data_IF_950207764566
#
_entry.id   IF_950207764566
#
_cell.length_a   1.000
_cell.length_b   1.000
_cell.length_c   1.000
_cell.angle_alpha   90.00
_cell.angle_beta   90.00
_cell.angle_gamma   90.00
#
_symmetry.space_group_name_H-M   'P 1'
#
loop_
_entity.id
_entity.type
_entity.pdbx_description
1 polymer ?
#
# COMPACT_ATOMS: atom_id res chain seq x y z
N UNK A 1 -11.07 22.84 46.28
CA UNK A 1 -10.26 23.74 45.08
C UNK A 1 -9.26 22.60 44.96
N UNK A 2 -8.34 22.12 45.54
CA UNK A 2 -7.36 21.18 45.64
C UNK A 2 -7.26 19.83 45.09
N UNK A 3 -8.94 19.09 45.83
CA UNK A 3 -9.52 18.27 45.32
C UNK A 3 -9.79 17.93 43.71
N UNK A 4 -10.64 18.97 43.49
CA UNK A 4 -11.18 19.17 42.26
C UNK A 4 -9.87 19.70 40.87
N UNK A 5 -8.69 20.23 41.12
CA UNK A 5 -7.66 20.57 40.51
C UNK A 5 -6.95 19.22 39.94
N UNK A 6 -6.50 18.24 41.61
CA UNK A 6 -6.14 16.61 41.56
C UNK A 6 -7.03 15.87 40.73
N UNK A 7 -8.16 15.91 40.71
CA UNK A 7 -9.34 15.07 39.94
C UNK A 7 -9.05 15.27 37.97
N UNK A 8 -8.56 16.85 37.61
CA UNK A 8 -9.23 17.23 36.24
C UNK A 8 -7.57 16.90 35.99
N UNK A 9 -6.24 17.03 36.27
CA UNK A 9 -4.91 16.70 36.12
C UNK A 9 -4.88 15.13 35.57
N UNK A 10 -5.47 14.41 36.82
CA UNK A 10 -5.86 12.76 36.77
C UNK A 10 -6.64 12.71 35.45
N UNK A 11 -7.80 13.21 34.91
CA UNK A 11 -8.24 13.22 33.69
C UNK A 11 -8.12 13.62 32.46
N UNK A 12 -6.89 14.73 32.51
CA UNK A 12 -6.00 14.77 31.46
C UNK A 12 -4.90 13.92 30.92
N UNK A 13 -4.33 13.20 31.79
CA UNK A 13 -3.56 12.72 31.57
C UNK A 13 -3.86 11.12 31.19
N UNK A 14 -5.20 10.75 31.52
CA UNK A 14 -5.71 9.30 31.11
C UNK A 14 -6.44 9.53 29.70
N UNK A 15 -7.01 10.59 29.33
CA UNK A 15 -7.40 11.38 27.87
C UNK A 15 -6.01 11.37 27.18
N UNK A 16 -5.24 12.22 27.63
CA UNK A 16 -3.67 12.26 26.77
C UNK A 16 -3.32 11.16 26.30
N UNK A 17 -2.81 10.03 27.56
CA UNK A 17 -2.51 8.44 27.34
C UNK A 17 -3.21 7.72 26.47
N UNK A 18 -4.81 7.57 26.93
CA UNK A 18 -5.49 6.70 25.47
C UNK A 18 -5.76 7.39 24.40
N UNK A 19 -5.21 8.64 23.84
CA UNK A 19 -5.06 9.21 22.49
C UNK A 19 -4.21 9.21 21.95
N UNK A 20 -2.99 9.12 22.82
CA UNK A 20 -1.76 9.07 22.68
C UNK A 20 -1.52 7.36 22.11
N UNK A 21 -2.06 6.11 22.67
CA UNK A 21 -1.83 5.08 22.26
C UNK A 21 -2.88 5.04 21.06
N UNK A 22 -3.87 5.11 20.83
CA UNK A 22 -5.04 4.94 19.38
C UNK A 22 -3.85 5.81 18.49
N UNK A 23 -3.98 7.41 18.28
CA UNK A 23 -2.52 7.36 17.82
C UNK A 23 -1.06 7.35 17.19
N UNK A 24 -1.08 6.53 18.36
CA UNK A 24 0.69 5.27 17.80
C UNK A 24 0.09 4.35 16.95
N UNK A 25 -1.07 3.50 17.48
CA UNK A 25 -2.10 2.49 16.54
C UNK A 25 -1.57 2.92 15.49
N UNK A 26 -2.78 3.64 14.89
CA UNK A 26 -2.87 4.37 13.72
C UNK A 26 -1.55 4.65 12.94
N UNK A 27 -0.38 5.23 13.59
CA UNK A 27 0.53 5.20 13.04
C UNK A 27 1.23 4.14 12.40
N UNK A 28 1.47 3.31 13.27
CA UNK A 28 2.35 2.00 13.39
C UNK A 28 1.47 1.25 11.85
N UNK A 29 0.00 1.42 11.82
CA UNK A 29 -0.35 0.79 10.94
C UNK A 29 -0.34 1.40 9.29
N UNK A 30 -0.25 2.67 9.50
CA UNK A 30 -0.37 3.84 8.23
C UNK A 30 1.39 3.76 7.44
N UNK A 31 2.56 3.45 8.49
CA UNK A 31 4.00 2.82 8.13
C UNK A 31 3.64 1.50 7.41
N UNK A 32 3.14 0.55 7.89
CA UNK A 32 3.11 -0.93 7.81
C UNK A 32 2.00 -0.57 6.17
N UNK A 33 1.42 0.11 6.62
CA UNK A 33 0.63 -0.03 4.70
C UNK A 33 1.79 0.93 3.74
N UNK A 34 2.20 1.84 3.92
CA UNK A 34 3.32 2.45 3.16
C UNK A 34 4.40 1.45 2.30
N UNK A 35 5.07 0.88 3.61
CA UNK A 35 6.33 -0.03 3.33
C UNK A 35 5.49 -1.75 2.45
N UNK A 36 4.04 -1.66 2.69
CA UNK A 36 4.19 -2.92 2.31
C UNK A 36 3.92 -2.62 0.73
N UNK A 37 2.77 -1.51 0.62
CA UNK A 37 2.53 -1.16 -1.13
C UNK A 37 3.53 -0.77 -1.27
N UNK A 38 4.96 -0.35 -1.16
CA UNK A 38 6.08 0.04 -1.87
C UNK A 38 7.05 -1.30 -2.49
N UNK A 39 6.81 -2.36 -1.39
CA UNK A 39 7.38 -3.68 -1.79
C UNK A 39 6.46 -4.75 -2.60
N UNK A 40 5.08 -4.39 -2.93
CA UNK A 40 4.05 -5.12 -4.11
C UNK A 40 4.41 -4.11 -5.22
N UNK A 41 4.95 -2.57 -4.99
CA UNK A 41 4.95 -1.88 -6.15
C UNK A 41 6.80 -2.64 -6.96
N UNK A 42 7.61 -2.38 -6.09
CA UNK A 42 8.56 -3.12 -6.72
C UNK A 42 8.91 -4.21 -6.92
N UNK A 43 8.15 -5.62 -6.46
CA UNK A 43 7.73 -7.11 -7.05
C UNK A 43 7.66 -6.92 -8.33
N UNK A 44 6.12 -5.95 -8.66
CA UNK A 44 5.27 -6.12 -9.75
C UNK A 44 6.39 -4.90 -10.91
N UNK A 45 7.15 -4.31 -10.71
CA UNK A 45 8.31 -4.10 -11.51
C UNK A 45 9.15 -4.95 -12.31
N UNK A 46 9.38 -5.70 -11.32
CA UNK A 46 10.50 -7.38 -12.04
C UNK A 46 9.48 -8.35 -11.93
N UNK A 47 8.08 -8.26 -11.71
CA UNK A 47 7.10 -9.64 -12.35
C UNK A 47 6.99 -9.21 -13.87
N UNK A 48 7.19 -10.62 -15.12
CA UNK A 48 7.27 -10.45 -15.91
C UNK A 48 6.47 -11.85 -16.04
N UNK A 49 5.92 -11.91 -17.51
CA UNK A 49 4.95 -13.02 -17.92
C UNK A 49 5.88 -13.43 -19.34
N UNK A 50 6.37 -14.44 -19.51
CA UNK A 50 7.35 -14.67 -20.69
C UNK A 50 6.48 -15.94 -21.42
N UNK A 51 5.82 -14.91 -22.61
CA UNK A 51 5.12 -15.99 -23.79
C UNK A 51 6.36 -16.40 -24.57
N UNK A 52 6.58 -17.68 -25.24
CA UNK A 52 7.35 -17.99 -25.73
C UNK A 52 6.79 -18.35 -27.25
N UNK A 53 7.37 -17.87 -28.41
CA UNK A 53 7.05 -17.57 -29.85
C UNK A 53 7.10 -18.78 -30.37
N UNK A 54 6.49 -19.92 -31.12
CA UNK A 54 6.73 -20.94 -31.67
C UNK A 54 7.16 -21.33 -33.38
N UNK A 55 8.20 -21.36 -33.30
CA UNK A 55 9.42 -21.51 -34.73
C UNK A 55 8.21 -22.10 -35.92
N UNK A 56 7.28 -23.03 -35.16
CA UNK A 56 6.39 -23.16 -36.33
C UNK A 56 5.54 -22.59 -37.21
N UNK A 57 4.91 -21.39 -36.17
CA UNK A 57 3.83 -20.60 -37.20
C UNK A 57 5.09 -19.62 -38.06
N UNK A 58 4.59 -19.22 -38.73
CA UNK A 58 5.35 -18.02 -39.52
C UNK A 58 4.11 -16.66 -39.07
N UNK A 59 3.83 -16.82 -38.22
CA UNK A 59 3.01 -15.35 -37.74
C UNK A 59 4.08 -14.27 -37.64
N UNK A 60 4.11 -12.86 -38.17
CA UNK A 60 4.61 -11.62 -37.48
C UNK A 60 4.50 -11.48 -35.99
N UNK A 61 6.01 -11.47 -35.67
CA UNK A 61 5.75 -10.81 -34.11
C UNK A 61 4.69 -9.64 -33.93
N UNK A 62 4.76 -8.84 -34.75
CA UNK A 62 3.99 -7.43 -34.66
C UNK A 62 2.15 -7.88 -34.55
N UNK A 63 2.08 -9.01 -35.56
CA UNK A 63 0.62 -9.54 -35.14
C UNK A 63 0.68 -10.35 -33.85
N UNK A 64 1.42 -10.91 -33.43
CA UNK A 64 1.02 -10.99 -31.61
C UNK A 64 0.90 -10.27 -30.61
N UNK A 65 1.87 -9.11 -30.94
CA UNK A 65 2.21 -7.74 -30.23
C UNK A 65 0.64 -6.85 -29.96
N UNK A 66 0.18 -7.10 -31.35
CA UNK A 66 -0.79 -6.09 -31.28
C UNK A 66 -1.92 -7.28 -30.49
N UNK A 67 -2.22 -8.51 -30.91
CA UNK A 67 -2.71 -9.28 -29.99
C UNK A 67 -2.82 -9.47 -28.45
N UNK A 68 -1.86 -9.21 -27.89
CA UNK A 68 -1.56 -8.78 -26.72
C UNK A 68 -1.78 -7.48 -26.19
N UNK A 69 -1.77 -6.24 -26.43
CA UNK A 69 -2.20 -5.47 -26.57
C UNK A 69 -3.59 -5.22 -26.62
N UNK A 70 -3.98 -6.02 -27.22
CA UNK A 70 -5.45 -5.92 -27.54
C UNK A 70 -6.23 -7.01 -26.17
N UNK A 71 -5.11 -7.11 -25.11
CA UNK A 71 -6.10 -8.42 -23.89
C UNK A 71 -6.04 -7.18 -22.81
N UNK A 72 -7.12 -7.16 -22.17
CA UNK A 72 -7.23 -6.28 -21.12
C UNK A 72 -6.38 -6.57 -20.13
N UNK A 73 -5.78 -5.41 -19.44
CA UNK A 73 -4.99 -5.43 -18.16
C UNK A 73 -3.10 -5.30 -18.55
N UNK A 74 -3.31 -5.67 -19.95
CA UNK A 74 -1.81 -5.52 -20.75
C UNK A 74 -1.01 -3.86 -20.34
N UNK A 75 0.17 -3.95 -19.58
CA UNK A 75 0.50 -2.54 -19.49
C UNK A 75 1.62 -2.23 -20.31
N UNK A 76 2.74 -3.19 -20.44
CA UNK A 76 3.94 -2.77 -21.73
C UNK A 76 4.21 -4.59 -22.00
N UNK A 77 4.96 -4.72 -23.56
CA UNK A 77 5.04 -5.78 -24.01
C UNK A 77 6.81 -4.70 -24.83
N UNK A 78 7.20 -6.19 -24.63
CA UNK A 78 9.13 -6.24 -24.86
C UNK A 78 8.95 -7.55 -26.13
N UNK A 79 9.30 -7.57 -27.69
CA UNK A 79 9.73 -8.40 -27.69
C UNK A 79 11.63 -8.79 -27.64
N UNK A 80 11.65 -10.21 -27.34
CA UNK A 80 13.22 -10.37 -27.23
C UNK A 80 13.56 -11.50 -27.75
N UNK A 81 14.09 -10.97 -29.35
CA UNK A 81 14.45 -11.96 -30.10
C UNK A 81 15.54 -12.41 -29.25
N UNK A 82 15.85 -14.46 -30.33
CA UNK A 82 16.71 -15.38 -29.70
C UNK A 82 18.53 -14.65 -29.64
N UNK A 83 18.55 -13.62 -30.43
CA UNK A 83 20.00 -13.02 -30.90
C UNK A 83 20.18 -12.29 -29.42
N UNK A 84 19.00 -11.69 -29.38
CA UNK A 84 19.38 -10.62 -27.87
C UNK A 84 18.71 -11.43 -26.71
N UNK A 85 18.49 -12.15 -26.24
CA UNK A 85 18.11 -13.07 -25.35
C UNK A 85 19.73 -13.74 -25.64
N UNK A 86 20.37 -14.04 -26.18
CA UNK A 86 21.98 -15.12 -26.26
C UNK A 86 22.48 -13.94 -25.96
N UNK A 87 22.73 -12.35 -26.31
CA UNK A 87 23.61 -11.08 -25.87
C UNK A 87 23.46 -10.96 -24.60
N UNK A 88 21.83 -10.82 -23.81
CA UNK A 88 21.55 -10.61 -22.49
C UNK A 88 22.28 -12.03 -21.53
N UNK A 89 21.99 -12.42 -21.92
CA UNK A 89 22.61 -14.29 -21.60
C UNK A 89 24.03 -14.49 -21.58
N UNK A 90 25.02 -13.53 -22.37
CA UNK A 90 26.38 -13.60 -22.09
C UNK A 90 26.56 -12.34 -21.44
N UNK A 91 25.96 -11.48 -21.25
CA UNK A 91 25.98 -10.99 -20.24
C UNK A 91 26.06 -11.25 -18.47
N UNK A 92 24.88 -11.83 -18.35
CA UNK A 92 24.54 -12.58 -17.27
C UNK A 92 25.51 -13.63 -17.02
N UNK A 93 25.73 -14.99 -17.65
CA UNK A 93 26.77 -15.95 -17.17
C UNK A 93 27.36 -15.92 -18.45
N UNK A 94 28.61 -15.55 -19.09
CA UNK A 94 29.95 -16.66 -19.96
C UNK A 94 29.78 -17.79 -19.84
N UNK A 95 29.86 -18.35 -18.95
CA UNK A 95 29.69 -20.20 -18.65
C UNK A 95 28.54 -20.64 -19.14
N UNK A 96 27.36 -20.42 -19.00
CA UNK A 96 26.44 -20.57 -20.38
C UNK A 96 26.01 -20.97 -20.98
N UNK A 97 26.92 -19.30 -21.32
CA UNK A 97 27.07 -18.96 -23.13
C UNK A 97 27.53 -20.39 -24.35
N UNK A 98 28.59 -20.75 -23.38
CA UNK A 98 29.79 -21.50 -23.48
C UNK A 98 29.12 -23.22 -23.89
N UNK A 99 28.33 -23.39 -23.07
CA UNK A 99 27.35 -24.57 -23.42
C UNK A 99 26.82 -24.71 -24.26
N UNK A 100 25.90 -23.06 -24.50
CA UNK A 100 25.12 -22.85 -25.59
C UNK A 100 25.48 -22.69 -26.82
N UNK A 101 26.27 -22.22 -27.44
CA UNK A 101 27.17 -22.01 -28.52
C UNK A 101 27.67 -23.27 -29.10
N UNK A 102 28.21 -23.97 -28.17
CA UNK A 102 28.59 -25.59 -28.51
C UNK A 102 27.30 -26.38 -29.34
N UNK A 103 26.47 -25.95 -29.48
CA UNK A 103 25.19 -26.31 -30.22
C UNK A 103 25.12 -26.18 -31.33
N UNK A 104 24.72 -26.60 -31.98
CA UNK A 104 24.68 -26.62 -33.81
C UNK A 104 24.14 -25.18 -34.32
N UNK A 105 23.04 -24.81 -33.53
CA UNK A 105 22.17 -23.54 -33.62
C UNK A 105 21.41 -23.18 -32.47
N UNK A 106 21.30 -21.64 -32.48
CA UNK A 106 21.27 -21.35 -30.62
C UNK A 106 19.83 -21.79 -31.03
N UNK A 107 19.16 -22.43 -29.42
CA UNK A 107 18.45 -23.28 -28.66
C UNK A 107 17.14 -22.01 -28.52
N UNK A 108 17.77 -20.89 -28.08
CA UNK A 108 16.87 -20.09 -27.55
C UNK A 108 15.70 -19.38 -28.12
N UNK A 109 14.21 -19.95 -27.80
CA UNK A 109 12.84 -18.84 -28.27
C UNK A 109 13.05 -17.42 -28.61
N UNK A 110 12.68 -17.04 -29.49
CA UNK A 110 11.75 -15.75 -29.66
C UNK A 110 10.55 -15.72 -28.60
N UNK A 111 10.66 -14.07 -27.86
CA UNK A 111 9.79 -14.09 -26.58
C UNK A 111 9.30 -12.83 -26.39
N UNK A 112 8.22 -12.73 -25.74
CA UNK A 112 7.43 -11.70 -25.37
C UNK A 112 7.57 -11.50 -23.74
N UNK A 113 8.07 -10.53 -23.30
CA UNK A 113 8.03 -10.45 -22.06
C UNK A 113 6.67 -9.14 -22.02
N UNK A 114 5.85 -9.56 -21.15
CA UNK A 114 4.88 -8.47 -20.83
C UNK A 114 4.47 -8.39 -19.24
N UNK A 115 4.34 -7.20 -19.18
CA UNK A 115 3.87 -6.99 -17.83
C UNK A 115 2.40 -6.31 -17.49
N UNK A 116 1.82 -6.71 -16.61
CA UNK A 116 0.58 -5.87 -16.48
C UNK A 116 0.06 -5.13 -15.71
N UNK A 117 -0.99 -4.69 -16.17
CA UNK A 117 -1.46 -3.37 -14.77
C UNK A 117 -1.96 -4.68 -13.40
N UNK A 118 -2.44 -3.29 -12.09
CA UNK A 118 -2.86 -4.28 -11.14
C UNK A 118 -3.72 -4.95 -11.05
N UNK A 119 -5.09 -4.44 -11.38
CA UNK A 119 -5.82 -4.82 -11.63
C UNK A 119 -6.06 -6.37 -12.28
N UNK A 120 -5.13 -6.67 -13.71
CA UNK A 120 -5.20 -7.93 -14.39
C UNK A 120 -4.54 -8.66 -13.48
N UNK A 121 -3.73 -8.28 -12.28
CA UNK A 121 -2.69 -9.94 -12.02
C UNK A 121 -4.21 -10.59 -10.71
N UNK A 122 -4.77 -9.63 -10.42
CA UNK A 122 -5.97 -10.25 -9.60
C UNK A 122 -6.96 -11.26 -10.55
N UNK A 123 -6.67 -11.22 -11.65
CA UNK A 123 -7.59 -12.26 -12.52
C UNK A 123 -6.44 -13.03 -13.68
N UNK A 124 -4.92 -13.31 -12.94
CA UNK A 124 -3.86 -13.44 -14.42
C UNK A 124 -4.36 -15.10 -15.03
N UNK A 125 -5.15 -15.91 -14.23
CA UNK A 125 -5.81 -16.87 -14.78
C UNK A 125 -6.41 -16.96 -16.24
N UNK A 126 -7.46 -16.27 -16.11
CA UNK A 126 -8.12 -15.43 -17.50
C UNK A 126 -7.35 -14.68 -18.02
N UNK A 127 -6.21 -13.93 -17.80
CA UNK A 127 -5.45 -13.29 -18.51
C UNK A 127 -4.86 -14.43 -19.65
N UNK A 128 -3.47 -15.56 -18.86
CA UNK A 128 -3.24 -16.36 -19.35
C UNK A 128 -3.97 -17.24 -20.33
N UNK A 129 -5.14 -17.44 -19.80
CA UNK A 129 -5.95 -18.43 -20.80
C UNK A 129 -6.33 -17.45 -21.92
N UNK A 130 -6.66 -16.45 -21.89
CA UNK A 130 -6.91 -15.60 -23.22
C UNK A 130 -5.23 -15.29 -23.90
N UNK A 131 -4.15 -15.20 -23.44
CA UNK A 131 -2.99 -15.25 -23.96
C UNK A 131 -2.96 -16.43 -25.09
N UNK A 132 -3.14 -17.99 -24.27
CA UNK A 132 -2.93 -19.49 -25.33
C UNK A 132 -3.95 -19.13 -26.38
N UNK A 133 -5.17 -18.31 -26.80
CA UNK A 133 -5.64 -18.35 -27.75
C UNK A 133 -5.16 -17.38 -28.68
N UNK A 134 -4.40 -16.84 -28.33
CA UNK A 134 -2.94 -16.10 -29.17
C UNK A 134 -2.43 -17.00 -30.35
N UNK A 135 -2.49 -17.03 -31.79
CA UNK A 135 -1.92 -18.06 -32.49
C UNK A 135 -0.31 -17.30 -32.81
N UNK A 136 0.50 -18.68 -32.91
CA UNK A 136 1.86 -18.17 -32.88
C UNK A 136 2.76 -18.41 -30.99
N UNK A 137 1.46 -18.61 -30.33
CA UNK A 137 2.27 -19.09 -28.44
C UNK A 137 2.12 -20.43 -28.62
N UNK A 138 3.62 -20.62 -28.07
CA UNK A 138 4.23 -22.33 -27.39
C UNK A 138 3.96 -22.63 -25.98
N UNK A 139 4.31 -21.46 -25.38
CA UNK A 139 4.54 -21.83 -23.80
C UNK A 139 4.53 -20.31 -23.25
N UNK A 140 3.72 -20.26 -22.18
CA UNK A 140 4.09 -19.17 -21.56
C UNK A 140 4.08 -19.54 -19.65
N UNK A 141 5.72 -18.93 -19.52
CA UNK A 141 6.09 -18.69 -18.12
C UNK A 141 6.23 -17.50 -17.20
N UNK A 142 5.69 -17.55 -15.90
CA UNK A 142 5.31 -16.67 -15.00
C UNK A 142 5.98 -17.62 -14.07
N UNK A 143 6.38 -16.50 -12.79
CA UNK A 143 6.54 -17.11 -11.23
C UNK A 143 5.23 -16.98 -10.40
N UNK A 144 4.59 -17.90 -10.69
CA UNK A 144 2.81 -17.73 -10.16
C UNK A 144 2.82 -17.25 -8.17
N UNK A 145 3.94 -18.02 -7.55
CA UNK A 145 3.98 -17.32 -6.07
C UNK A 145 4.10 -16.13 -6.03
N UNK A 146 5.53 -15.50 -7.25
CA UNK A 146 5.78 -13.86 -7.44
C UNK A 146 4.47 -13.09 -7.72
N UNK A 147 3.23 -13.45 -8.22
CA UNK A 147 2.29 -12.93 -8.82
C UNK A 147 1.05 -12.69 -7.32
N UNK A 148 1.06 -13.77 -6.28
CA UNK A 148 0.58 -13.68 -5.37
C UNK A 148 1.01 -12.97 -4.46
N UNK A 149 2.00 -13.03 -4.51
CA UNK A 149 3.18 -12.75 -3.68
C UNK A 149 2.25 -10.81 -3.32
N UNK A 150 2.65 -10.28 -4.59
CA UNK A 150 2.55 -8.82 -5.41
C UNK A 150 0.10 -8.59 -4.91
N UNK A 151 -0.31 -9.93 -5.10
CA UNK A 151 -1.31 -9.28 -5.34
C UNK A 151 -1.93 -9.25 -3.78
N UNK A 152 -1.54 -10.16 -2.89
CA UNK A 152 -1.27 -10.47 -1.17
C UNK A 152 -1.07 -8.92 -0.63
N UNK A 153 -0.03 -8.43 -1.01
CA UNK A 153 0.90 -7.21 -0.07
C UNK A 153 -0.03 -6.00 -0.42
N UNK A 154 -0.45 -6.08 -1.66
CA UNK A 154 -1.41 -4.61 -2.33
C UNK A 154 -2.86 -4.88 -1.74
N UNK A 155 -3.57 -6.21 -1.26
CA UNK A 155 -4.86 -5.92 -0.69
C UNK A 155 -4.49 -6.10 0.41
N UNK A 156 -3.03 -6.58 1.19
CA UNK A 156 -3.06 -5.97 2.93
C UNK A 156 -3.27 -4.61 2.74
N UNK A 157 -2.32 -3.94 1.89
CA UNK A 157 -2.07 -2.54 2.21
C UNK A 157 -3.35 -1.91 1.73
N UNK A 158 -4.27 -2.36 1.00
CA UNK A 158 -5.77 -1.63 0.65
C UNK A 158 -6.52 -2.10 1.91
N UNK A 159 -6.54 -3.33 2.72
CA UNK A 159 -7.22 -3.60 3.96
C UNK A 159 -7.17 -2.65 5.14
N UNK A 160 -5.28 -2.40 5.34
CA UNK A 160 -5.31 -1.23 6.58
C UNK A 160 -5.70 -0.13 6.20
N UNK A 161 -5.59 0.45 4.66
CA UNK A 161 -6.34 1.55 4.58
C UNK A 161 -7.96 1.50 4.93
N UNK A 162 -8.58 0.64 4.49
CA UNK A 162 -10.09 0.72 4.72
C UNK A 162 -10.46 0.22 6.18
N UNK A 163 -9.45 -0.30 6.97
CA UNK A 163 -9.32 -0.48 8.38
C UNK A 163 -9.43 0.97 9.04
N UNK A 164 -8.27 1.50 8.53
CA UNK A 164 -8.33 3.40 9.13
C UNK A 164 -9.76 4.05 8.50
N UNK A 165 -9.98 4.09 7.74
CA UNK A 165 -10.95 5.07 7.34
C UNK A 165 -12.28 4.83 8.01
N UNK A 166 -12.55 3.58 7.81
CA UNK A 166 -13.56 2.61 9.24
C UNK A 166 -13.55 3.82 10.29
N UNK A 167 -12.14 3.39 10.95
CA UNK A 167 -12.12 3.63 12.62
C UNK A 167 -12.05 5.45 12.42
N UNK A 168 -11.59 6.10 11.32
CA UNK A 168 -11.60 7.88 11.10
C UNK A 168 -13.42 7.81 11.14
N UNK A 169 -14.55 7.02 10.31
CA UNK A 169 -15.80 7.56 10.07
C UNK A 169 -16.37 7.27 11.30
N UNK A 170 -15.88 6.08 12.34
CA UNK A 170 -16.58 5.76 13.25
C UNK A 170 -16.81 6.95 14.69
N UNK A 171 -15.23 7.84 14.22
CA UNK A 171 -14.76 8.46 14.92
C UNK A 171 -15.94 10.08 15.35
N UNK A 172 -16.14 10.05 13.37
CA UNK A 172 -16.08 11.05 12.68
C UNK A 172 -18.19 11.08 13.55
N UNK A 173 -19.07 9.97 13.33
CA UNK A 173 -20.17 9.65 14.15
C UNK A 173 -19.95 9.51 15.37
N UNK A 174 -19.24 9.45 16.44
CA UNK A 174 -19.39 9.86 17.76
C UNK A 174 -19.51 10.67 18.30
N UNK A 175 -18.15 11.67 17.50
CA UNK A 175 -18.33 13.53 17.22
C UNK A 175 -19.70 13.87 17.16
N UNK A 176 -20.36 13.23 15.89
CA UNK A 176 -21.83 13.79 15.52
C UNK A 176 -22.83 13.64 16.79
N UNK A 177 -22.76 12.12 17.22
CA UNK A 177 -23.41 12.03 18.01
C UNK A 177 -23.87 12.64 19.32
N UNK A 178 -21.77 13.43 20.01
CA UNK A 178 -21.90 13.86 20.90
C UNK A 178 -22.37 15.52 20.60
N UNK A 179 -22.36 16.25 19.20
CA UNK A 179 -22.63 17.08 18.95
C UNK A 179 -24.75 17.19 19.16
N UNK A 180 -25.34 15.79 18.04
CA UNK A 180 -26.54 16.15 18.22
C UNK A 180 -27.27 15.86 19.29
N UNK A 181 -26.75 14.98 20.62
CA UNK A 181 -27.04 14.86 22.35
C UNK A 181 -27.04 15.86 22.81
N UNK A 182 -26.69 17.24 22.71
CA UNK A 182 -26.66 18.71 23.36
C UNK A 182 -27.12 19.53 22.68
N UNK A 183 -28.06 18.89 21.59
CA UNK A 183 -28.96 19.70 20.93
C UNK A 183 -28.60 20.90 19.66
N UNK A 184 -27.85 21.12 19.19
CA UNK A 184 -27.31 22.13 18.64
C UNK A 184 -25.89 22.37 17.56
N UNK A 185 -26.07 21.71 16.51
CA UNK A 185 -25.12 21.74 15.63
C UNK A 185 -24.20 23.27 15.57
N UNK A 186 -25.26 24.73 15.69
CA UNK A 186 -24.72 25.78 15.65
C UNK A 186 -23.35 26.13 16.70
N UNK A 187 -23.50 25.39 18.03
CA UNK A 187 -22.41 25.10 19.05
C UNK A 187 -21.45 24.27 19.23
N UNK A 188 -21.15 23.83 17.70
CA UNK A 188 -19.94 23.35 17.80
C UNK A 188 -19.07 23.90 18.11
N UNK A 189 -18.43 24.51 17.73
CA UNK A 189 -17.23 25.89 17.70
C UNK A 189 -16.92 26.22 18.68
N UNK A 190 -18.57 26.46 19.35
CA UNK A 190 -18.22 27.15 20.83
C UNK A 190 -18.18 26.40 21.65
N UNK A 191 -18.48 24.94 22.03
CA UNK A 191 -18.02 23.86 22.44
C UNK A 191 -16.96 23.57 22.72
N UNK A 192 -16.02 23.58 21.34
CA UNK A 192 -14.39 23.09 21.41
C UNK A 192 -14.14 24.51 21.39
N UNK A 193 -14.77 25.30 21.41
CA UNK A 193 -13.62 26.93 22.14
C UNK A 193 -13.86 26.96 23.89
N UNK A 194 -14.61 26.37 24.39
CA UNK A 194 -14.64 26.38 25.74
C UNK A 194 -14.06 25.07 26.21
N UNK A 195 -13.91 24.10 25.89
CA UNK A 195 -13.62 22.55 26.04
C UNK A 195 -11.81 23.15 25.44
N UNK A 196 -11.83 23.87 25.10
CA UNK A 196 -10.47 23.79 23.70
C UNK A 196 -8.96 23.22 24.46
N UNK A 197 -9.04 22.83 25.78
CA UNK A 197 -8.25 22.61 26.74
C UNK A 197 -7.85 20.68 26.16
N UNK A 198 -8.99 20.40 26.24
CA UNK A 198 -9.21 18.84 25.99
C UNK A 198 -8.58 18.86 24.98
N UNK A 199 -9.22 19.48 23.67
CA UNK A 199 -9.45 19.61 22.40
C UNK A 199 -7.41 19.47 21.96
N UNK A 200 -6.67 20.53 22.78
CA UNK A 200 -5.19 20.42 22.66
C UNK A 200 -4.68 19.49 23.31
N UNK A 201 -5.41 19.06 24.72
CA UNK A 201 -4.34 18.02 24.94
C UNK A 201 -4.20 16.28 23.85
N UNK A 202 -5.71 16.39 23.05
CA UNK A 202 -5.44 15.47 22.22
C UNK A 202 -4.66 15.71 20.90
N UNK A 203 -4.84 16.69 20.65
CA UNK A 203 -3.62 17.38 19.47
C UNK A 203 -2.14 16.83 19.79
N UNK A 204 -1.92 17.42 20.93
CA UNK A 204 -0.55 17.01 22.03
C UNK A 204 -0.02 15.71 21.59
N UNK A 205 -1.61 14.55 22.28
CA UNK A 205 -0.62 13.32 22.21
C UNK A 205 -0.57 12.84 20.86
N UNK A 206 -2.20 13.35 19.32
CA UNK A 206 -1.38 13.06 18.44
C UNK A 206 0.18 13.23 17.61
N UNK A 207 0.46 14.79 18.09
CA UNK A 207 1.89 15.01 17.52
C UNK A 207 2.67 14.42 18.65
N UNK A 208 2.65 13.86 19.76
CA UNK A 208 3.37 13.36 20.19
C UNK A 208 3.54 11.54 19.61
N UNK A 209 2.72 10.83 19.26
CA UNK A 209 2.41 9.53 18.40
C UNK A 209 3.11 9.69 17.53
N UNK A 210 2.97 10.91 16.53
CA UNK A 210 3.95 11.23 15.36
C UNK A 210 5.45 11.15 15.59
N UNK A 211 5.72 12.14 17.07
CA UNK A 211 7.14 12.45 16.77
C UNK A 211 7.63 11.23 17.45
N UNK A 212 6.93 10.23 18.47
CA UNK A 212 7.89 8.79 18.84
C UNK A 212 7.96 7.99 17.72
N UNK A 213 6.65 7.76 17.01
CA UNK A 213 6.49 7.01 15.50
C UNK A 213 8.01 6.97 14.65
N UNK A 214 8.12 8.69 14.51
CA UNK A 214 9.00 8.98 13.84
C UNK A 214 10.80 8.64 14.35
N UNK A 215 11.10 8.62 15.71
CA UNK A 215 11.86 8.38 16.35
C UNK A 215 12.56 7.44 16.38
N UNK A 216 11.08 6.40 16.72
CA UNK A 216 11.62 4.78 16.86
C UNK A 216 12.19 4.41 15.36
N UNK A 217 11.57 4.85 14.43
CA UNK A 217 11.68 4.12 12.98
C UNK A 217 12.72 5.08 12.69
N UNK A 218 13.32 6.37 12.39
CA UNK A 218 14.67 7.21 12.05
C UNK A 218 15.56 6.22 11.94
N UNK A 219 15.96 5.32 12.97
CA UNK A 219 17.56 4.43 12.58
C UNK A 219 17.28 3.49 11.64
N UNK A 220 15.64 2.68 11.11
CA UNK A 220 15.81 1.54 10.39
C UNK A 220 15.43 2.19 8.97
N UNK A 221 15.26 3.77 8.48
CA UNK A 221 15.77 4.00 7.34
C UNK A 221 16.93 4.20 6.94
N UNK A 222 18.26 4.09 7.99
CA UNK A 222 18.85 3.76 7.43
C UNK A 222 19.88 2.47 6.83
N UNK A 223 18.77 1.43 7.51
CA UNK A 223 18.89 0.09 7.10
C UNK A 223 18.14 -0.14 5.81
N UNK A 224 17.13 0.68 5.49
CA UNK A 224 16.82 0.09 3.91
C UNK A 224 16.79 1.33 3.30
N UNK A 225 17.17 1.19 1.89
CA UNK A 225 17.14 2.51 0.88
C UNK A 225 15.84 2.94 0.28
N UNK A 226 14.48 1.57 0.60
CA UNK A 226 13.47 1.73 0.14
C UNK A 226 12.45 1.86 1.11
N UNK A 227 12.81 2.28 2.12
CA UNK A 227 12.35 3.56 3.56
C UNK A 227 11.44 4.60 2.93
N UNK A 228 10.13 4.37 2.98
CA UNK A 228 9.15 5.78 2.73
C UNK A 228 8.18 5.82 3.86
N UNK A 229 8.72 7.21 4.19
CA UNK A 229 7.47 7.87 5.22
C UNK A 229 5.76 8.60 4.58
N UNK A 230 5.14 8.15 5.38
CA UNK A 230 4.04 7.93 5.14
C UNK A 230 3.77 9.77 4.88
N UNK A 231 2.39 10.25 4.30
CA UNK A 231 2.88 11.43 3.50
C UNK A 231 2.16 12.21 4.64
N UNK A 232 2.49 13.86 4.91
CA UNK A 232 2.12 14.94 5.60
C UNK A 232 0.85 15.10 5.56
N UNK A 233 -0.03 14.94 4.72
CA UNK A 233 -1.88 15.05 4.95
C UNK A 233 -2.49 13.76 5.58
N UNK A 234 -1.45 12.56 5.71
CA UNK A 234 -1.76 11.79 6.97
C UNK A 234 -1.44 11.74 7.90
N UNK A 235 0.05 12.65 8.32
CA UNK A 235 0.32 12.77 9.55
C UNK A 235 -0.96 13.70 10.28
N UNK A 236 -1.25 14.57 9.27
CA UNK A 236 -2.36 15.97 9.95
C UNK A 236 -3.58 15.61 10.61
N UNK A 237 -3.57 14.55 9.65
CA UNK A 237 -5.33 13.69 9.75
C UNK A 237 -4.92 12.99 11.14
N UNK A 238 -3.60 12.16 11.44
CA UNK A 238 -3.92 11.51 12.66
C UNK A 238 -3.98 12.38 13.85
N UNK A 239 -3.01 13.79 13.73
CA UNK A 239 -2.86 14.67 14.94
C UNK A 239 -4.32 15.22 15.36
N UNK A 240 -4.69 15.89 14.06
CA UNK A 240 -6.59 16.34 13.94
C UNK A 240 -7.37 15.11 14.72
N UNK A 241 -7.13 13.60 14.40
CA UNK A 241 -8.42 12.91 14.89
C UNK A 241 -7.77 12.84 16.65
N UNK A 242 -6.61 12.87 17.13
CA UNK A 242 -6.49 13.09 18.25
C UNK A 242 -7.08 14.00 18.98
N UNK A 243 -7.19 15.27 18.64
CA UNK A 243 -7.79 16.21 19.25
C UNK A 243 -9.68 16.19 19.19
N UNK A 244 -9.79 15.48 18.03
CA UNK A 244 -11.45 15.08 17.86
C UNK A 244 -11.58 14.02 19.06
N UNK A 245 -10.71 12.77 18.93
CA UNK A 245 -11.32 12.16 20.27
C UNK A 245 -10.75 12.48 21.85
N UNK A 246 -9.95 13.16 21.83
CA UNK A 246 -10.28 13.97 23.28
C UNK A 246 -10.74 14.60 23.67
N UNK A 247 -11.76 15.41 22.80
CA UNK A 247 -13.16 16.28 22.91
C UNK A 247 -14.57 15.13 22.89
N UNK A 248 -14.43 14.04 22.29
CA UNK A 248 -15.06 13.38 22.62
C UNK A 248 -15.46 12.62 23.42
N UNK A 249 -14.06 12.08 24.09
CA UNK A 249 -14.30 10.89 25.34
C UNK A 249 -14.37 12.17 26.77
N UNK A 250 -13.99 13.20 26.32
CA UNK A 250 -14.55 14.61 27.46
C UNK A 250 -16.11 14.43 27.48
N UNK A 251 -16.85 14.70 26.09
CA UNK A 251 -18.09 15.27 26.05
C UNK A 251 -19.15 13.87 26.85
N UNK A 252 -18.49 12.71 26.05
CA UNK A 252 -19.00 11.14 26.99
C UNK A 252 -19.28 11.31 28.51
N UNK A 253 -18.16 11.95 29.10
CA UNK A 253 -17.66 11.56 30.36
C UNK A 253 -18.78 12.26 31.30
N UNK A 254 -18.51 13.94 31.06
CA UNK A 254 -20.01 15.18 31.49
C UNK A 254 -21.09 14.41 30.84
N UNK A 255 -21.70 13.47 30.17
CA UNK A 255 -23.14 13.59 29.82
C UNK A 255 -23.43 11.80 31.13
N UNK A 256 -22.38 11.40 31.74
CA UNK A 256 -22.29 10.04 32.61
C UNK A 256 -22.78 10.69 34.29
N UNK A 257 -21.78 12.12 34.55
CA UNK A 257 -22.24 12.43 35.87
C UNK A 257 -23.01 13.44 36.01
#
# INVERSE_FOLDING_TARGET
MEEEHRKDRKGYRVVFLTVFAGALMAEALLFMRVQVREIALILKEDFRIVVVKSDRVKQDSAGMEEGFKALPGTADISFISKAERLRKLREEDSDLVGAVMNMSSNPLPDTFEISLEEAALADLSSWVEAAWKINGVSDIKYKPLGAYAIMHALFYAHYILVTLALAFMALALMALMAVLYRNTVANLLESIRRDRNWFFTGLLAGAAAVAVSYALVYPVKYLSPLWLWPGVPTQAAVIAAGGVSAWVIFQWKNTHN
#
